data_IF_285953069029
#
_entry.id   IF_285953069029
#
_cell.length_a   1.000
_cell.length_b   1.000
_cell.length_c   1.000
_cell.angle_alpha   90.00
_cell.angle_beta   90.00
_cell.angle_gamma   90.00
#
_symmetry.space_group_name_H-M   'P 1'
#
loop_
_entity.id
_entity.type
_entity.pdbx_description
1 polymer ?
#
# COMPACT_ATOMS: atom_id res chain seq x y z
N UNK A 1 43.81 -22.71 -86.17
CA UNK A 1 44.10 -23.66 -84.71
C UNK A 1 44.05 -22.42 -83.65
N UNK A 2 43.52 -22.05 -83.20
CA UNK A 2 44.00 -21.54 -81.41
C UNK A 2 42.76 -21.75 -80.75
N UNK A 3 42.86 -22.87 -79.74
CA UNK A 3 41.55 -22.46 -78.36
C UNK A 3 41.69 -21.60 -77.41
N UNK A 4 40.22 -20.73 -77.82
CA UNK A 4 40.06 -20.35 -77.04
C UNK A 4 39.24 -20.70 -75.22
N UNK A 5 40.16 -21.05 -74.54
CA UNK A 5 39.63 -21.56 -72.94
C UNK A 5 38.81 -20.40 -72.36
N UNK A 6 37.58 -20.28 -71.92
CA UNK A 6 36.46 -19.41 -71.32
C UNK A 6 37.10 -19.60 -69.92
N UNK A 7 37.53 -19.05 -69.17
CA UNK A 7 37.65 -19.51 -67.91
C UNK A 7 36.12 -18.44 -67.54
N UNK A 8 35.18 -19.72 -67.15
CA UNK A 8 34.10 -19.35 -66.54
C UNK A 8 34.55 -19.70 -64.46
N UNK A 9 34.93 -18.35 -64.30
CA UNK A 9 34.85 -17.83 -62.54
C UNK A 9 33.33 -18.07 -61.70
N UNK A 10 32.70 -19.03 -61.20
CA UNK A 10 31.48 -19.44 -60.63
C UNK A 10 32.05 -18.62 -58.89
N UNK A 11 31.49 -17.75 -58.74
CA UNK A 11 31.55 -16.80 -57.56
C UNK A 11 30.32 -17.07 -56.68
N UNK A 12 30.33 -17.92 -55.66
CA UNK A 12 29.77 -18.63 -54.89
C UNK A 12 29.79 -17.40 -53.35
N UNK A 13 28.94 -16.55 -54.12
CA UNK A 13 28.72 -15.69 -52.53
C UNK A 13 27.59 -16.58 -51.84
N UNK A 14 28.66 -16.98 -50.48
CA UNK A 14 27.80 -17.08 -49.31
C UNK A 14 27.15 -16.20 -48.65
N UNK A 15 26.19 -16.34 -48.30
CA UNK A 15 25.25 -15.21 -47.46
C UNK A 15 25.27 -16.26 -46.12
N UNK A 16 26.43 -15.04 -45.38
CA UNK A 16 26.57 -15.34 -44.11
C UNK A 16 25.54 -14.88 -43.42
N UNK A 17 24.09 -15.46 -43.29
CA UNK A 17 23.40 -15.15 -42.02
C UNK A 17 23.60 -15.35 -40.58
N UNK A 18 23.91 -13.60 -40.14
CA UNK A 18 23.83 -13.64 -38.89
C UNK A 18 22.49 -14.04 -38.60
N UNK A 19 22.83 -15.18 -37.06
CA UNK A 19 21.97 -14.65 -36.39
C UNK A 19 21.62 -13.83 -35.64
N UNK A 20 20.50 -12.72 -36.08
CA UNK A 20 20.38 -11.92 -35.21
C UNK A 20 19.16 -12.67 -33.84
N UNK A 21 20.41 -12.08 -33.21
CA UNK A 21 19.85 -12.52 -31.55
C UNK A 21 18.81 -11.26 -31.29
N UNK A 22 17.48 -12.01 -31.50
CA UNK A 22 16.47 -11.13 -31.15
C UNK A 22 16.64 -10.86 -29.49
N UNK A 23 16.82 -10.02 -28.55
CA UNK A 23 17.04 -9.91 -27.43
C UNK A 23 15.17 -10.44 -26.90
N UNK A 24 15.70 -11.62 -25.87
CA UNK A 24 14.21 -11.72 -25.81
C UNK A 24 13.31 -10.43 -24.76
N UNK A 25 12.35 -9.82 -25.27
CA UNK A 25 11.37 -9.40 -24.28
C UNK A 25 11.36 -9.47 -23.13
N UNK A 26 11.75 -8.90 -22.12
CA UNK A 26 11.83 -9.42 -20.24
C UNK A 26 10.87 -8.27 -19.61
N UNK A 27 9.48 -9.36 -19.89
CA UNK A 27 7.84 -8.87 -18.80
C UNK A 27 8.02 -9.40 -17.31
N UNK A 28 7.71 -8.33 -16.70
CA UNK A 28 7.30 -9.31 -15.42
C UNK A 28 6.02 -7.98 -14.47
N UNK A 29 5.68 -8.68 -13.73
CA UNK A 29 4.81 -8.13 -12.54
C UNK A 29 4.47 -8.10 -11.56
N UNK A 30 4.35 -7.56 -11.07
CA UNK A 30 4.24 -7.20 -9.35
C UNK A 30 2.76 -6.64 -8.63
N UNK A 31 1.86 -7.66 -8.22
CA UNK A 31 0.84 -7.80 -7.20
C UNK A 31 0.92 -6.45 -6.03
N UNK A 32 0.90 -5.21 -6.53
CA UNK A 32 1.06 -4.16 -5.57
C UNK A 32 -0.17 -4.36 -4.19
N UNK A 33 -1.26 -4.74 -4.49
CA UNK A 33 -2.38 -5.33 -3.27
C UNK A 33 -1.45 -6.36 -2.29
N UNK A 34 -1.16 -7.57 -2.64
CA UNK A 34 -0.10 -8.53 -2.55
C UNK A 34 1.05 -7.74 -1.75
N UNK A 35 1.80 -6.97 -2.36
CA UNK A 35 2.94 -6.62 -1.24
C UNK A 35 2.27 -5.09 -0.29
N UNK A 36 1.48 -4.67 0.05
CA UNK A 36 0.76 -4.06 0.69
C UNK A 36 0.13 -4.76 2.24
N UNK A 37 -0.57 -5.96 1.92
CA UNK A 37 -0.40 -6.82 2.65
C UNK A 37 0.19 -7.89 3.15
N UNK A 38 0.81 -8.36 2.52
CA UNK A 38 2.08 -9.22 2.80
C UNK A 38 3.24 -8.58 3.56
N UNK A 39 3.99 -8.17 2.76
CA UNK A 39 5.26 -7.48 3.12
C UNK A 39 5.54 -7.30 4.56
N UNK A 40 6.76 -7.36 5.10
CA UNK A 40 7.46 -6.79 6.57
C UNK A 40 7.17 -5.68 6.49
N UNK A 41 7.43 -4.70 5.95
CA UNK A 41 7.33 -3.15 5.64
C UNK A 41 5.63 -2.81 5.91
N UNK A 42 5.12 -3.18 5.14
CA UNK A 42 3.64 -3.07 5.15
C UNK A 42 3.03 -3.20 7.28
N UNK A 43 3.69 -4.41 7.24
CA UNK A 43 2.82 -4.98 8.27
C UNK A 43 3.34 -4.08 9.29
N UNK A 44 5.17 -3.90 9.65
CA UNK A 44 5.68 -2.81 10.70
C UNK A 44 4.98 -1.53 10.14
N UNK A 45 4.19 -1.60 9.35
CA UNK A 45 3.37 0.46 9.08
C UNK A 45 1.85 0.14 9.78
N UNK A 46 1.36 -0.95 9.96
CA UNK A 46 0.06 -1.48 10.94
C UNK A 46 0.93 -1.47 12.15
N UNK A 47 1.57 -2.12 12.66
CA UNK A 47 1.93 -2.16 14.05
C UNK A 47 2.34 -0.68 14.17
N UNK A 48 3.12 0.28 13.75
CA UNK A 48 3.28 1.22 14.42
C UNK A 48 2.11 2.43 14.27
N UNK A 49 1.23 2.35 13.18
CA UNK A 49 -0.22 3.16 13.32
C UNK A 49 -0.52 2.29 14.37
N UNK A 50 -0.97 0.95 15.05
CA UNK A 50 -1.82 0.70 16.15
C UNK A 50 -1.22 1.42 17.49
N UNK A 51 0.46 1.08 17.38
CA UNK A 51 0.93 1.94 18.84
C UNK A 51 0.72 3.40 19.12
N UNK A 52 0.90 4.01 17.68
CA UNK A 52 0.24 5.42 17.79
C UNK A 52 -1.07 5.86 18.27
N UNK A 53 -1.76 4.94 17.65
CA UNK A 53 -3.61 5.29 17.45
C UNK A 53 -3.98 4.61 19.40
N UNK A 54 -3.57 3.29 19.58
CA UNK A 54 -4.25 2.87 20.77
C UNK A 54 -4.68 3.10 21.97
N UNK A 55 -3.94 3.93 22.63
CA UNK A 55 -4.44 4.86 23.50
C UNK A 55 -5.18 5.82 23.10
N UNK A 56 -5.35 6.49 22.09
CA UNK A 56 -6.18 7.34 21.57
C UNK A 56 -7.62 6.85 21.84
N UNK A 57 -7.62 5.70 20.85
CA UNK A 57 -8.84 5.04 20.59
C UNK A 57 -9.52 4.74 21.87
N UNK A 58 -8.55 4.24 22.84
CA UNK A 58 -9.25 3.57 24.77
C UNK A 58 -9.85 4.88 25.22
N UNK A 59 -9.41 5.99 24.85
CA UNK A 59 -9.42 7.48 25.60
C UNK A 59 -11.40 8.21 25.14
N UNK A 60 -10.73 7.70 23.53
CA UNK A 60 -12.46 7.73 23.22
C UNK A 60 -13.66 6.46 23.39
N UNK A 61 -12.99 5.55 23.72
CA UNK A 61 -13.80 4.53 23.83
C UNK A 61 -14.50 4.59 25.41
N UNK A 62 -13.26 4.95 26.33
CA UNK A 62 -13.86 5.36 27.89
C UNK A 62 -14.93 6.71 27.74
N UNK A 63 -14.42 7.63 26.88
CA UNK A 63 -15.77 8.96 26.75
C UNK A 63 -17.15 8.70 25.89
N UNK A 64 -16.74 7.89 25.16
CA UNK A 64 -18.39 7.13 24.47
C UNK A 64 -19.35 6.86 25.53
N UNK A 65 -18.53 5.76 26.29
CA UNK A 65 -18.94 5.02 27.74
C UNK A 65 -19.66 6.03 28.79
N UNK A 66 -18.88 7.02 29.03
CA UNK A 66 -19.17 7.86 29.79
C UNK A 66 -20.49 8.82 29.05
N UNK A 67 -20.70 9.16 28.17
CA UNK A 67 -21.75 9.89 27.40
C UNK A 67 -23.04 9.25 27.82
N UNK A 68 -22.62 7.88 27.42
CA UNK A 68 -24.05 7.03 27.56
C UNK A 68 -24.28 6.94 29.03
N UNK A 69 -23.32 6.77 29.99
CA UNK A 69 -23.60 6.49 30.95
C UNK A 69 -24.38 7.56 31.93
N UNK A 70 -24.03 8.74 31.47
CA UNK A 70 -24.28 10.41 31.96
C UNK A 70 -26.05 10.61 31.41
N UNK A 71 -25.94 10.31 30.56
CA UNK A 71 -27.52 10.32 29.80
C UNK A 71 -28.34 9.21 30.15
N UNK A 72 -27.48 8.00 30.85
CA UNK A 72 -28.96 7.11 31.43
C UNK A 72 -29.25 7.36 32.65
N UNK A 73 -27.97 7.79 33.50
CA UNK A 73 -27.87 8.53 34.32
C UNK A 73 -29.33 9.74 34.78
N UNK A 74 -29.04 10.60 33.54
CA UNK A 74 -30.16 11.58 33.66
C UNK A 74 -31.82 11.49 33.27
N UNK A 75 -31.36 10.59 32.75
CA UNK A 75 -32.84 10.31 32.16
C UNK A 75 -33.69 9.31 33.51
N UNK A 76 -32.63 8.20 33.99
CA UNK A 76 -33.40 7.56 35.81
C UNK A 76 -33.60 8.84 36.44
N UNK A 77 -33.18 9.80 37.23
CA UNK A 77 -33.08 10.69 38.38
C UNK A 77 -33.98 11.91 37.63
N UNK A 78 -33.89 12.41 36.34
CA UNK A 78 -34.99 13.39 36.17
C UNK A 78 -35.81 13.45 37.06
N UNK A 79 -37.12 12.70 37.28
CA UNK A 79 -38.10 13.07 37.77
C UNK A 79 -37.95 13.52 39.14
N UNK A 80 -36.31 12.88 40.15
CA UNK A 80 -36.26 13.33 41.22
C UNK A 80 -35.84 14.20 41.51
N UNK A 81 -34.97 15.32 40.56
CA UNK A 81 -34.02 16.18 40.27
C UNK A 81 -34.72 17.98 40.09
N UNK A 82 -34.73 18.70 41.58
CA UNK A 82 -35.06 19.90 40.57
C UNK A 82 -34.86 20.34 39.47
N UNK A 83 -35.64 21.22 38.81
CA UNK A 83 -35.24 22.38 37.55
C UNK A 83 -34.22 22.22 37.63
N UNK A 84 -33.23 23.67 38.61
CA UNK A 84 -32.04 24.18 38.37
C UNK A 84 -31.06 22.69 38.03
N UNK A 85 -31.04 21.57 39.09
CA UNK A 85 -30.56 20.56 38.53
C UNK A 85 -30.31 19.56 37.20
N UNK A 86 -31.23 19.40 36.86
CA UNK A 86 -32.01 18.88 35.57
C UNK A 86 -31.38 20.03 34.35
N UNK A 87 -31.14 20.68 34.62
CA UNK A 87 -30.85 21.51 33.32
C UNK A 87 -29.16 22.03 33.75
N UNK A 88 -28.67 22.10 34.80
CA UNK A 88 -27.20 21.62 34.93
C UNK A 88 -26.79 20.45 34.16
N UNK A 89 -27.12 19.22 34.84
CA UNK A 89 -26.92 18.19 34.26
C UNK A 89 -27.21 18.06 32.99
N UNK A 90 -28.03 18.48 32.16
CA UNK A 90 -28.49 18.38 30.60
C UNK A 90 -27.04 19.34 29.79
N UNK A 91 -26.51 20.42 30.34
CA UNK A 91 -25.03 21.02 29.74
C UNK A 91 -23.78 20.29 30.07
N UNK A 92 -24.15 19.50 30.97
CA UNK A 92 -22.89 18.86 31.21
C UNK A 92 -22.74 17.92 29.89
N UNK A 93 -23.86 17.07 30.33
CA UNK A 93 -24.12 16.01 28.79
C UNK A 93 -24.01 16.66 27.65
N UNK A 94 -24.61 17.51 27.39
CA UNK A 94 -24.33 18.02 26.05
C UNK A 94 -22.79 18.69 25.68
N UNK A 95 -22.03 19.37 26.74
CA UNK A 95 -20.67 19.58 26.89
C UNK A 95 -19.89 18.33 26.51
N UNK A 96 -20.03 17.84 27.52
CA UNK A 96 -19.19 16.45 27.24
C UNK A 96 -19.45 15.61 25.55
N UNK A 97 -20.51 15.24 25.27
CA UNK A 97 -20.72 15.23 24.38
C UNK A 97 -20.38 15.72 22.78
N UNK A 98 -20.51 16.88 22.77
CA UNK A 98 -20.18 18.14 22.06
C UNK A 98 -18.28 17.75 22.17
N UNK A 99 -17.24 17.40 23.32
CA UNK A 99 -16.36 17.63 23.21
C UNK A 99 -15.83 15.38 22.67
N UNK A 100 -16.68 14.78 23.11
CA UNK A 100 -16.42 13.27 21.97
C UNK A 100 -16.38 13.61 20.77
N UNK A 101 -17.34 14.34 20.36
CA UNK A 101 -17.68 14.30 18.61
C UNK A 101 -16.39 15.07 18.51
N UNK A 102 -16.18 16.17 18.86
CA UNK A 102 -15.25 16.84 18.48
C UNK A 102 -13.61 16.16 18.70
N UNK A 103 -12.95 15.64 19.16
CA UNK A 103 -12.31 14.35 19.44
C UNK A 103 -12.26 13.55 18.57
N UNK A 104 -13.74 12.71 18.77
CA UNK A 104 -13.85 11.39 17.36
C UNK A 104 -13.39 11.80 16.07
N UNK A 105 -13.68 13.09 15.61
CA UNK A 105 -13.44 13.61 14.15
C UNK A 105 -11.79 13.79 14.05
N UNK A 106 -11.25 14.43 15.02
CA UNK A 106 -9.73 14.71 15.22
C UNK A 106 -9.30 13.62 15.16
N UNK A 107 -9.47 12.33 15.50
CA UNK A 107 -9.09 11.05 15.75
C UNK A 107 -9.19 10.18 14.44
N UNK A 108 -10.22 10.84 13.79
CA UNK A 108 -10.28 9.91 12.41
C UNK A 108 -9.50 10.44 11.59
N UNK A 109 -9.25 12.11 11.58
CA UNK A 109 -8.93 12.72 10.50
C UNK A 109 -7.35 12.54 10.92
N UNK A 110 -6.62 12.63 12.10
CA UNK A 110 -5.41 12.68 11.87
C UNK A 110 -5.67 10.72 11.60
N UNK A 111 -5.83 9.87 11.76
CA UNK A 111 -5.66 8.49 11.33
C UNK A 111 -5.28 8.17 9.99
N UNK A 112 -6.57 9.20 9.61
CA UNK A 112 -6.57 8.75 7.54
C UNK A 112 -4.96 9.34 7.08
N UNK A 113 -5.12 10.74 8.00
CA UNK A 113 -3.55 11.09 7.37
C UNK A 113 -2.85 10.00 7.43
N UNK A 114 -2.05 9.86 8.65
CA UNK A 114 -1.25 8.96 9.24
C UNK A 114 -1.09 7.30 8.34
N UNK A 115 -2.11 7.04 8.12
CA UNK A 115 -2.64 5.82 6.92
C UNK A 115 -2.01 6.02 5.84
N UNK A 116 -2.46 7.09 4.98
CA UNK A 116 -2.08 7.59 3.76
C UNK A 116 -0.61 7.29 3.95
N UNK A 117 0.45 8.62 4.72
CA UNK A 117 1.41 8.75 5.07
C UNK A 117 2.20 7.15 4.77
N UNK A 118 1.81 6.61 6.06
CA UNK A 118 2.64 4.90 5.73
C UNK A 118 1.99 4.50 4.50
N UNK A 119 1.40 4.25 3.52
CA UNK A 119 0.85 3.63 2.64
C UNK A 119 1.95 4.20 1.48
N UNK A 120 1.89 5.66 1.55
CA UNK A 120 2.97 6.08 0.71
C UNK A 120 4.26 5.73 0.87
N UNK A 121 4.84 5.72 2.07
CA UNK A 121 5.72 4.82 2.30
C UNK A 121 6.47 3.53 1.39
N UNK A 122 5.19 2.57 2.19
CA UNK A 122 5.55 1.60 1.77
C UNK A 122 5.50 1.21 -0.16
N UNK A 123 4.83 2.44 -0.77
CA UNK A 123 4.45 1.88 -2.27
C UNK A 123 5.89 2.55 -2.75
N UNK A 124 6.25 3.74 -2.20
CA UNK A 124 7.92 4.16 -2.59
C UNK A 124 8.74 3.34 -2.38
N UNK A 125 9.04 2.56 -1.09
CA UNK A 125 9.87 1.36 -1.12
C UNK A 125 9.64 0.18 -2.10
N UNK A 126 8.64 0.09 -2.55
CA UNK A 126 8.03 -1.13 -3.50
C UNK A 126 9.02 -0.32 -4.60
N UNK A 127 8.47 0.46 -5.15
CA UNK A 127 9.02 1.34 -6.33
C UNK A 127 10.24 1.09 -6.57
N UNK A 128 10.98 1.38 -5.34
CA UNK A 128 12.47 1.21 -5.28
C UNK A 128 13.10 -0.23 -5.87
N UNK A 129 12.76 -0.28 -4.65
CA UNK A 129 12.45 -2.03 -4.88
C UNK A 129 12.74 -3.02 -6.22
N UNK A 130 11.36 -2.74 -6.76
CA UNK A 130 11.10 -2.80 -8.30
C UNK A 130 12.12 -2.32 -9.65
N UNK A 131 12.66 -1.55 -9.18
CA UNK A 131 13.23 -0.36 -10.53
C UNK A 131 15.08 -1.23 -9.56
N UNK A 132 15.17 -1.34 -8.94
CA UNK A 132 16.59 -1.97 -8.15
C UNK A 132 16.69 -3.66 -9.11
N UNK A 133 15.72 -4.33 -8.96
CA UNK A 133 15.32 -5.56 -9.92
C UNK A 133 14.93 -5.37 -11.15
N UNK A 134 14.48 -4.12 -11.68
CA UNK A 134 14.51 -4.06 -13.05
C UNK A 134 15.40 -3.89 -13.96
N UNK A 135 16.63 -2.79 -13.21
CA UNK A 135 17.92 -2.80 -13.68
C UNK A 135 18.73 -3.98 -13.55
N UNK A 136 19.17 -4.63 -12.58
CA UNK A 136 19.71 -5.62 -12.18
C UNK A 136 19.68 -7.05 -13.06
N UNK A 137 18.09 -7.47 -13.54
CA UNK A 137 17.88 -8.46 -14.14
C UNK A 137 17.43 -8.02 -15.45
N UNK A 138 17.62 -6.78 -16.31
CA UNK A 138 17.57 -6.14 -17.48
C UNK A 138 15.97 -6.76 -18.16
N UNK A 139 14.69 -6.28 -17.31
CA UNK A 139 13.62 -6.36 -17.45
C UNK A 139 13.24 -5.11 -18.36
N UNK A 140 12.22 -5.18 -19.61
CA UNK A 140 11.74 -4.02 -20.32
C UNK A 140 10.82 -3.64 -19.74
N UNK A 141 9.51 -4.55 -18.91
CA UNK A 141 8.45 -4.13 -18.87
C UNK A 141 8.29 -4.41 -17.20
N UNK A 142 7.70 -3.84 -16.41
CA UNK A 142 7.05 -4.01 -15.22
C UNK A 142 5.81 -3.48 -15.25
N UNK A 143 5.09 -4.77 -15.24
CA UNK A 143 2.97 -4.24 -14.89
C UNK A 143 2.62 -4.54 -13.29
N UNK A 144 1.80 -3.51 -13.16
CA UNK A 144 1.40 -3.75 -11.83
C UNK A 144 -0.36 -3.88 -11.39
N UNK A 145 -0.42 -3.68 -12.88
CA UNK A 145 -2.28 -4.20 -12.88
C UNK A 145 -2.07 -5.20 -14.59
N UNK A 146 -2.97 -6.14 -14.63
CA UNK A 146 -3.34 -7.40 -15.62
C UNK A 146 -4.21 -7.90 -15.40
N UNK A 147 -5.32 -7.93 -16.53
CA UNK A 147 -6.46 -8.62 -16.45
C UNK A 147 -5.95 -10.31 -16.58
N UNK A 148 -4.99 -10.68 -17.29
CA UNK A 148 -4.24 -11.83 -16.87
C UNK A 148 -2.76 -11.91 -17.32
N UNK A 149 -1.67 -12.74 -16.17
CA UNK A 149 -0.53 -12.85 -16.83
C UNK A 149 -0.13 -14.24 -16.33
N UNK A 150 0.88 -15.24 -16.73
CA UNK A 150 1.48 -16.19 -16.51
C UNK A 150 2.61 -15.85 -15.49
N UNK A 151 1.91 -16.78 -14.44
CA UNK A 151 2.69 -16.86 -13.27
C UNK A 151 4.35 -16.91 -13.37
N UNK A 152 5.13 -17.47 -14.71
CA UNK A 152 6.56 -17.33 -14.89
C UNK A 152 6.71 -15.80 -14.61
N UNK A 153 5.91 -15.16 -15.22
CA UNK A 153 5.77 -13.61 -15.01
C UNK A 153 6.05 -12.55 -13.20
N UNK A 154 5.52 -13.04 -12.25
CA UNK A 154 5.22 -13.11 -10.90
C UNK A 154 6.54 -12.38 -10.28
N UNK A 155 6.86 -11.82 -9.80
CA UNK A 155 7.95 -11.32 -9.25
C UNK A 155 7.41 -10.28 -8.01
N UNK A 156 6.65 -10.67 -8.18
CA UNK A 156 6.21 -9.86 -6.64
C UNK A 156 6.75 -10.55 -4.89
N UNK A 157 6.97 -12.26 -4.93
CA UNK A 157 7.74 -12.52 -4.02
C UNK A 157 9.00 -12.04 -3.45
N UNK A 158 10.05 -11.76 -5.33
CA UNK A 158 11.31 -11.30 -5.21
C UNK A 158 11.52 -9.59 -4.54
N UNK A 159 9.87 -9.05 -4.99
CA UNK A 159 10.52 -7.56 -4.53
C UNK A 159 10.09 -7.82 -2.92
N UNK A 160 9.43 -8.60 -2.43
CA UNK A 160 8.56 -8.31 -0.88
C UNK A 160 10.38 -8.83 -0.13
N UNK A 161 10.92 -9.86 -1.02
CA UNK A 161 11.96 -10.07 -0.29
C UNK A 161 13.37 -8.97 0.06
N UNK A 162 13.36 -8.56 -1.45
CA UNK A 162 14.27 -6.98 -1.77
C UNK A 162 13.53 -6.16 -0.60
N UNK A 163 12.47 -5.72 -0.29
CA UNK A 163 11.57 -5.12 0.73
C UNK A 163 12.51 -5.73 2.51
N UNK A 164 12.45 -6.88 2.54
CA UNK A 164 12.36 -7.91 3.84
C UNK A 164 14.20 -6.68 3.95
N UNK A 165 15.15 -7.16 2.50
CA UNK A 165 16.51 -7.42 3.07
C UNK A 165 17.40 -5.83 3.26
N UNK A 166 16.15 -4.94 3.09
CA UNK A 166 16.23 -3.22 3.05
C UNK A 166 16.39 -2.77 4.35
N UNK A 167 16.26 -3.38 5.36
CA UNK A 167 15.52 -3.08 6.68
C UNK A 167 16.91 -3.55 7.65
#
# INVERSE_FOLDING_TARGET
>A
MKKLFTNLCLVTATLFVLPTFAAEFKAGFVSTPRVLQESSVAKAAQVRLEQEFSKREKTLNDMGAKVKDVAANLERDAPTLSESKRVQKQRELVELDQDFQRKKREFQEDLAIRKNEELQKVLQLANEAIQKIAKAENFDLILQDAVYMNAKHDITERVMKALDSAQ
#
